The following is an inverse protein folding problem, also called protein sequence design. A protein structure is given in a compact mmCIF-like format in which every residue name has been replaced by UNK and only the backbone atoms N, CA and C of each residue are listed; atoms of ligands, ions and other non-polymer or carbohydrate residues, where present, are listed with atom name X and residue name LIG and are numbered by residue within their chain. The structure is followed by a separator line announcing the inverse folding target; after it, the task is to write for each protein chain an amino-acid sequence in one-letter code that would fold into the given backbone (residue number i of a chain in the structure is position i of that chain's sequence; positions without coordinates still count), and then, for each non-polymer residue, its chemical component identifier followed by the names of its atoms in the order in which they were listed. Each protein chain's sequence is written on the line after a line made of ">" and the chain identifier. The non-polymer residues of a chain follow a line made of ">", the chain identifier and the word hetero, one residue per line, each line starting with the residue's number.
data_IF_500720876791
#
_entry.id   IF_500720876791
#
_cell.length_a   1.000
_cell.length_b   1.000
_cell.length_c   1.000
_cell.angle_alpha   90.00
_cell.angle_beta   90.00
_cell.angle_gamma   90.00
#
_symmetry.space_group_name_H-M   'P 1'
#
loop_
_entity.id
_entity.type
_entity.pdbx_description
1 polymer ?
#
# COMPACT_ATOMS: atom_id res chain seq x y z
N UNK A 1 52.63 -5.11 12.86
CA UNK A 1 51.70 -4.08 12.95
C UNK A 1 50.83 -4.76 12.33
N UNK A 2 49.32 -4.30 12.70
CA UNK A 2 47.97 -5.03 12.55
C UNK A 2 47.95 -4.40 11.07
N UNK A 3 47.51 -5.58 9.88
CA UNK A 3 46.34 -5.61 8.79
C UNK A 3 45.47 -6.05 9.23
N UNK A 4 44.03 -5.08 9.61
CA UNK A 4 42.60 -4.79 10.15
C UNK A 4 42.05 -5.76 9.26
N UNK A 5 41.46 -6.86 9.52
CA UNK A 5 39.75 -7.10 9.25
C UNK A 5 39.36 -6.23 8.43
N UNK A 6 38.93 -6.57 6.90
CA UNK A 6 37.12 -5.73 6.70
C UNK A 6 37.35 -6.64 5.36
N UNK A 7 37.22 -8.20 4.85
CA UNK A 7 36.94 -8.78 4.45
C UNK A 7 35.46 -9.82 4.44
N UNK A 8 34.01 -8.87 5.04
CA UNK A 8 33.29 -9.28 5.74
C UNK A 8 32.12 -7.91 5.89
N UNK A 9 31.70 -7.54 4.46
CA UNK A 9 30.64 -6.81 4.32
C UNK A 9 30.08 -6.96 3.30
N UNK A 10 30.04 -7.64 2.75
CA UNK A 10 29.18 -8.02 1.01
C UNK A 10 28.50 -9.00 1.50
N UNK A 11 27.74 -9.39 2.74
CA UNK A 11 26.05 -10.02 3.31
C UNK A 11 25.26 -9.26 3.91
N UNK A 12 23.89 -9.10 2.85
CA UNK A 12 23.34 -8.81 3.04
C UNK A 12 23.11 -7.04 2.95
N UNK A 13 21.74 -6.96 1.46
CA UNK A 13 21.00 -5.86 1.10
C UNK A 13 20.30 -6.66 -0.11
N UNK A 14 20.21 -7.73 -0.36
CA UNK A 14 19.23 -8.27 -1.97
C UNK A 14 18.22 -8.88 -1.17
N UNK A 15 17.17 -8.31 -0.23
CA UNK A 15 15.67 -8.73 0.36
C UNK A 15 15.14 -7.59 0.60
N UNK A 16 14.70 -7.03 -0.02
CA UNK A 16 13.90 -5.98 0.00
C UNK A 16 12.74 -5.38 -1.42
N UNK A 17 12.75 -6.47 -2.62
CA UNK A 17 11.89 -5.79 -3.33
C UNK A 17 10.82 -7.49 -3.51
N UNK A 18 10.29 -8.31 -2.63
CA UNK A 18 9.17 -9.14 -2.57
C UNK A 18 8.21 -7.98 -2.95
N UNK A 19 8.03 -7.73 -4.15
CA UNK A 19 6.76 -7.39 -4.83
C UNK A 19 5.57 -8.05 -4.17
N UNK A 20 4.46 -7.41 -3.72
CA UNK A 20 3.22 -8.07 -3.62
C UNK A 20 2.89 -9.16 -4.78
N UNK A 21 2.94 -9.98 -5.36
CA UNK A 21 2.34 -11.03 -5.63
C UNK A 21 2.16 -12.29 -5.36
N UNK A 22 1.50 -12.31 -3.96
CA UNK A 22 0.85 -13.32 -3.38
C UNK A 22 -0.76 -13.30 -3.48
N UNK A 23 -1.22 -14.27 -4.30
CA UNK A 23 -2.92 -14.34 -4.36
C UNK A 23 -3.20 -15.48 -3.19
N UNK A 24 -3.40 -15.32 -1.80
CA UNK A 24 -3.88 -15.81 -0.99
C UNK A 24 -5.50 -16.18 -1.18
N UNK A 25 -5.97 -17.16 -2.00
CA UNK A 25 -6.62 -17.99 -2.01
C UNK A 25 -7.38 -18.73 -0.70
N UNK A 26 -7.80 -17.86 0.29
CA UNK A 26 -8.15 -19.18 1.34
C UNK A 26 -8.95 -19.70 1.55
N UNK A 27 -8.71 -21.33 1.00
CA UNK A 27 -9.31 -22.44 0.84
C UNK A 27 -9.49 -23.20 2.03
N UNK A 28 -10.15 -22.42 2.91
CA UNK A 28 -10.14 -23.23 4.60
C UNK A 28 -11.75 -22.77 4.95
N UNK A 29 -12.38 -23.58 5.21
CA UNK A 29 -13.51 -23.57 6.32
C UNK A 29 -13.36 -22.30 7.24
N UNK A 30 -13.71 -21.08 6.91
CA UNK A 30 -13.50 -20.58 7.75
C UNK A 30 -14.79 -20.31 8.73
N UNK A 31 -14.45 -20.63 10.54
CA UNK A 31 -14.75 -20.17 11.39
C UNK A 31 -15.84 -18.67 10.80
N UNK A 32 -16.84 -18.18 11.21
CA UNK A 32 -17.91 -17.19 10.67
C UNK A 32 -16.86 -16.02 11.86
N UNK A 33 -15.50 -15.81 11.33
CA UNK A 33 -14.98 -14.07 11.73
C UNK A 33 -15.91 -12.99 11.57
N UNK A 34 -16.28 -12.52 12.16
CA UNK A 34 -17.08 -10.78 12.13
C UNK A 34 -16.35 -10.25 11.52
N UNK A 35 -15.36 -10.53 10.37
CA UNK A 35 -14.24 -9.88 10.04
C UNK A 35 -14.71 -10.06 8.64
N UNK A 36 -15.16 -9.19 7.78
CA UNK A 36 -15.39 -9.69 6.17
C UNK A 36 -14.12 -9.92 5.33
N UNK A 37 -13.63 -10.78 4.61
CA UNK A 37 -12.40 -10.63 3.69
C UNK A 37 -12.35 -9.37 3.00
N UNK A 38 -11.35 -9.13 2.72
CA UNK A 38 -10.76 -7.90 2.01
C UNK A 38 -9.32 -7.72 2.39
N UNK A 39 -8.55 -6.00 2.02
CA UNK A 39 -7.46 -5.42 2.46
C UNK A 39 -7.51 -4.19 3.13
N UNK A 40 -6.52 -4.39 4.14
CA UNK A 40 -6.50 -3.83 4.94
C UNK A 40 -6.08 -2.02 4.80
N UNK A 41 -6.70 -0.82 4.80
CA UNK A 41 -6.34 0.02 4.70
C UNK A 41 -5.69 1.12 5.76
N UNK A 42 -5.14 2.00 5.75
CA UNK A 42 -4.84 2.63 7.16
C UNK A 42 -5.62 4.28 6.97
N UNK A 43 -7.30 3.83 6.88
CA UNK A 43 -7.70 5.21 7.15
C UNK A 43 -9.02 4.36 7.80
N UNK A 44 -9.95 5.18 8.66
CA UNK A 44 -10.40 4.55 9.48
C UNK A 44 -11.62 5.67 10.29
N UNK A 45 -12.04 5.68 11.56
CA UNK A 45 -13.00 6.24 11.68
C UNK A 45 -12.44 8.00 12.40
N UNK A 46 -12.65 8.91 12.47
CA UNK A 46 -13.87 9.31 11.65
C UNK A 46 -14.17 9.54 10.52
N UNK A 47 -12.39 9.04 9.46
CA UNK A 47 -12.67 9.92 8.21
C UNK A 47 -13.63 9.27 7.22
N UNK A 48 -13.97 7.95 7.32
CA UNK A 48 -14.47 6.97 6.32
C UNK A 48 -15.25 5.71 7.38
N UNK A 49 -16.86 5.81 7.28
CA UNK A 49 -17.68 4.52 7.87
C UNK A 49 -18.14 2.88 6.52
N UNK A 50 -18.43 2.29 7.55
CA UNK A 50 -19.15 1.10 6.86
C UNK A 50 -19.81 1.66 5.27
N UNK A 51 -19.98 1.29 4.18
CA UNK A 51 -20.56 1.22 3.13
C UNK A 51 -20.09 2.76 2.13
N UNK A 52 -19.29 3.41 2.90
CA UNK A 52 -18.51 4.03 1.83
C UNK A 52 -17.46 3.62 1.23
N UNK A 53 -17.34 4.31 -0.19
CA UNK A 53 -16.50 4.83 -1.54
C UNK A 53 -15.58 5.08 -1.49
N UNK A 54 -14.38 4.21 -1.47
CA UNK A 54 -12.76 5.17 -1.57
C UNK A 54 -12.15 4.97 -2.41
N UNK A 55 -11.32 5.97 -3.02
CA UNK A 55 -10.97 5.89 -4.84
C UNK A 55 -9.27 5.35 -4.02
N UNK A 56 -8.73 4.49 -4.91
CA UNK A 56 -7.40 4.14 -4.87
C UNK A 56 -6.03 4.56 -6.05
N UNK A 57 -5.33 5.15 -5.56
CA UNK A 57 -4.77 5.68 -6.14
C UNK A 57 -3.02 5.26 -6.79
N UNK A 58 -2.77 5.09 -7.52
CA UNK A 58 -1.30 4.56 -7.95
C UNK A 58 -0.17 5.58 -8.24
N UNK A 59 0.73 5.35 -7.76
CA UNK A 59 1.87 6.76 -8.16
C UNK A 59 3.27 6.01 -8.94
N UNK A 60 3.19 6.22 -9.44
CA UNK A 60 4.61 6.04 -10.95
C UNK A 60 5.47 6.74 -10.90
N UNK A 61 6.43 7.21 -10.07
CA UNK A 61 8.01 7.68 -10.47
C UNK A 61 9.05 6.97 -11.05
N UNK A 62 9.36 8.22 -12.20
CA UNK A 62 10.09 8.15 -13.51
C UNK A 62 11.05 9.18 -12.94
N UNK A 63 12.50 8.22 -13.04
CA UNK A 63 13.72 9.34 -13.60
C UNK A 63 13.81 9.56 -15.34
N UNK A 64 13.59 10.92 -15.10
CA UNK A 64 14.07 11.31 -16.47
C UNK A 64 15.67 11.62 -16.58
N UNK A 65 16.50 11.10 -17.19
CA UNK A 65 18.29 11.48 -16.93
C UNK A 65 17.89 12.91 -18.45
N UNK A 66 18.60 14.30 -17.92
CA UNK A 66 18.87 14.94 -19.06
C UNK A 66 20.23 14.61 -19.45
N UNK A 67 20.61 15.15 -20.48
CA UNK A 67 22.02 15.25 -21.66
C UNK A 67 23.14 15.27 -20.00
N UNK A 68 22.80 16.44 -19.61
CA UNK A 68 24.36 16.37 -18.69
C UNK A 68 24.16 15.59 -17.20
N UNK A 69 23.95 14.51 -17.06
CA UNK A 69 23.99 13.73 -15.85
C UNK A 69 22.81 14.18 -14.75
N UNK A 70 21.82 15.45 -14.64
CA UNK A 70 21.06 15.82 -14.23
C UNK A 70 19.90 14.69 -14.62
N UNK A 71 19.61 14.24 -13.24
CA UNK A 71 18.23 13.29 -13.31
C UNK A 71 17.09 14.06 -12.33
N UNK A 72 16.18 14.21 -13.10
CA UNK A 72 14.71 14.86 -12.55
C UNK A 72 13.50 13.84 -12.10
N UNK A 73 13.24 13.80 -11.10
CA UNK A 73 12.26 12.40 -10.74
C UNK A 73 10.90 13.01 -10.93
N UNK A 74 10.17 12.24 -11.77
CA UNK A 74 8.73 13.18 -11.93
C UNK A 74 7.69 11.87 -12.14
N UNK A 75 6.66 11.99 -11.07
CA UNK A 75 5.93 11.02 -10.33
C UNK A 75 4.38 11.61 -10.76
N UNK A 76 3.88 10.59 -10.89
CA UNK A 76 2.12 10.73 -11.69
C UNK A 76 1.07 9.67 -11.12
N UNK A 77 0.33 10.42 -10.39
CA UNK A 77 -0.61 9.31 -9.36
C UNK A 77 -2.37 9.49 -10.97
N UNK A 78 -2.53 8.12 -10.21
CA UNK A 78 -3.39 7.62 -11.65
C UNK A 78 -4.76 7.24 -10.29
N UNK A 79 -5.49 7.43 -10.49
CA UNK A 79 -6.80 7.05 -10.05
C UNK A 79 -6.85 5.37 -10.35
N UNK A 80 -6.82 4.01 -9.68
CA UNK A 80 -6.54 2.65 -10.36
C UNK A 80 -8.29 2.01 -9.99
N UNK A 81 -8.52 1.85 -9.05
CA UNK A 81 -10.07 1.44 -8.44
C UNK A 81 -10.94 2.20 -7.70
N UNK A 82 -12.03 2.26 -7.41
CA UNK A 82 -12.39 2.37 -6.40
C UNK A 82 -12.92 1.24 -5.51
N UNK A 83 -13.53 1.30 -4.22
CA UNK A 83 -13.65 0.18 -3.67
C UNK A 83 -14.77 0.53 -1.84
N UNK A 84 -15.51 -0.18 -1.82
CA UNK A 84 -16.27 0.16 -0.60
C UNK A 84 -15.67 -0.41 0.70
N UNK A 85 -15.86 0.28 2.05
CA UNK A 85 -15.58 0.44 2.92
C UNK A 85 -16.18 -0.70 3.74
N UNK A 86 -15.80 -1.85 3.84
CA UNK A 86 -16.61 -2.93 4.52
C UNK A 86 -16.57 -2.92 6.07
N UNK A 87 -15.68 -2.63 6.62
CA UNK A 87 -15.84 -2.38 8.30
C UNK A 87 -14.51 -1.32 8.97
N UNK A 88 -14.91 -0.83 10.09
CA UNK A 88 -13.85 0.06 10.58
C UNK A 88 -13.63 -0.14 11.46
N UNK A 89 -12.07 -1.13 11.88
CA UNK A 89 -12.02 -1.71 12.85
C UNK A 89 -11.03 -0.39 14.25
N UNK A 90 -10.56 0.25 13.52
CA UNK A 90 -10.31 1.59 14.46
C UNK A 90 -10.29 3.05 13.95
N UNK A 91 -9.71 3.99 14.78
CA UNK A 91 -9.54 5.67 13.95
C UNK A 91 -8.43 5.32 12.56
N UNK A 92 -7.60 4.79 12.50
CA UNK A 92 -6.54 4.51 11.51
C UNK A 92 -6.69 3.36 10.75
N UNK A 93 -7.51 1.97 10.81
CA UNK A 93 -7.72 1.01 9.88
C UNK A 93 -9.24 0.39 9.95
N UNK A 94 -8.99 0.15 8.71
CA UNK A 94 -10.61 -0.17 7.49
C UNK A 94 -10.10 -1.63 7.19
N UNK A 95 -11.22 -2.05 6.61
CA UNK A 95 -11.13 -3.09 5.41
C UNK A 95 -11.98 -2.85 4.28
N UNK A 96 -11.27 -2.86 3.51
CA UNK A 96 -11.91 -2.44 2.27
C UNK A 96 -12.18 -3.45 0.71
N UNK A 97 -13.02 -3.65 0.08
CA UNK A 97 -12.93 -4.85 -0.70
C UNK A 97 -12.82 -4.01 -2.37
N UNK A 98 -11.99 -4.09 -2.89
CA UNK A 98 -11.10 -3.60 -4.28
C UNK A 98 -12.03 -4.58 -5.31
N UNK A 99 -12.15 -4.32 -6.62
CA UNK A 99 -12.32 -5.38 -7.24
C UNK A 99 -11.69 -6.68 -7.83
N UNK A 100 -12.94 -7.51 -8.29
CA UNK A 100 -12.17 -8.74 -8.38
C UNK A 100 -10.68 -9.13 -9.25
N UNK A 101 -9.93 -9.72 -8.71
CA UNK A 101 -8.90 -9.39 -9.52
C UNK A 101 -7.55 -8.37 -9.59
N UNK A 102 -8.12 -7.08 -8.70
CA UNK A 102 -7.27 -6.12 -8.90
C UNK A 102 -5.86 -6.90 -7.68
N UNK A 103 -4.67 -6.29 -8.26
CA UNK A 103 -3.63 -6.54 -7.33
C UNK A 103 -2.81 -5.36 -6.77
N UNK A 104 -2.56 -5.38 -5.32
CA UNK A 104 -2.21 -4.09 -4.58
C UNK A 104 -1.03 -4.48 -4.90
N UNK A 105 -0.40 -3.23 -5.32
CA UNK A 105 1.19 -3.19 -4.98
C UNK A 105 1.66 -1.94 -4.18
N UNK A 106 2.72 -2.25 -3.81
CA UNK A 106 3.09 -1.32 -3.31
C UNK A 106 3.59 0.33 -2.88
N UNK A 107 3.36 0.89 -4.32
CA UNK A 107 2.71 2.32 -4.62
C UNK A 107 1.46 2.54 -4.71
N UNK A 108 0.73 1.97 -4.18
CA UNK A 108 -1.01 2.07 -3.86
C UNK A 108 -1.59 2.33 -2.98
N UNK A 109 -2.39 3.53 -2.52
CA UNK A 109 -2.94 4.29 -1.39
C UNK A 109 -4.10 4.74 -1.39
N UNK A 110 -4.62 5.05 -0.66
CA UNK A 110 -6.11 5.86 -0.84
C UNK A 110 -6.07 7.12 -0.40
N UNK A 111 -6.53 8.45 -1.15
CA UNK A 111 -6.81 9.60 -0.40
C UNK A 111 -8.03 9.84 0.44
N UNK A 112 -7.89 10.28 1.57
CA UNK A 112 -8.77 11.01 2.64
C UNK A 112 -8.55 12.31 3.12
N UNK A 113 -10.07 12.80 3.32
CA UNK A 113 -9.91 14.18 3.41
C UNK A 113 -9.58 13.82 5.31
N UNK A 114 -8.19 15.15 5.63
CA UNK A 114 -9.15 15.21 6.90
C UNK A 114 -9.38 16.30 7.70
N UNK A 115 -10.32 16.11 8.81
CA UNK A 115 -11.26 17.51 9.29
C UNK A 115 -10.79 18.64 9.01
N UNK A 116 -9.84 18.70 8.49
CA UNK A 116 -9.61 20.57 7.50
C UNK A 116 -9.48 20.03 6.33
N UNK A 117 -10.28 19.32 5.75
CA UNK A 117 -10.42 19.08 4.57
C UNK A 117 -9.48 19.22 3.55
N UNK A 118 -8.25 18.58 4.17
CA UNK A 118 -6.80 18.43 3.66
C UNK A 118 -6.40 17.13 3.01
N UNK A 119 -6.51 16.56 1.63
CA UNK A 119 -6.37 14.90 1.49
C UNK A 119 -5.22 14.80 1.72
N UNK A 120 -4.94 13.39 2.59
CA UNK A 120 -3.67 12.91 2.60
C UNK A 120 -4.33 11.17 2.14
N UNK A 121 -2.72 10.98 1.42
CA UNK A 121 -2.85 9.63 0.69
C UNK A 121 -2.05 8.74 1.92
N UNK A 122 -2.78 7.67 2.30
CA UNK A 122 -2.65 6.61 3.13
C UNK A 122 -2.59 5.32 2.69
N UNK A 123 -1.47 4.75 2.51
CA UNK A 123 -0.91 3.35 1.80
C UNK A 123 -1.84 2.48 2.29
N UNK A 124 -1.80 1.25 1.24
CA UNK A 124 -2.88 -0.04 1.55
C UNK A 124 -1.88 -0.99 2.21
N UNK A 125 -2.31 -1.82 3.57
CA UNK A 125 -1.42 -2.92 4.09
C UNK A 125 -1.41 -3.97 3.52
N UNK A 126 -0.68 -4.74 2.98
CA UNK A 126 -0.89 -5.68 2.39
C UNK A 126 -0.98 -6.62 3.54
N UNK A 127 -2.06 -7.82 3.34
CA UNK A 127 -2.05 -8.76 4.17
C UNK A 127 -0.71 -9.93 4.13
N UNK A 128 0.38 -10.50 5.29
CA UNK A 128 1.41 -11.06 5.42
C UNK A 128 0.82 -12.38 5.08
#
# INVERSE_FOLDING_TARGET
>A
MKTKSLLLVLLGMVLFDLGCAHYHRVLGRQEKTEIPEGIKANIGSPHVKEGDFVDIFKKKCTKVYASKGNSTESCVTTMVAQAPVLKVLSEDISIISPPTGFQIESDMYVEVSDSNGKKQMKPLICPQ
#
